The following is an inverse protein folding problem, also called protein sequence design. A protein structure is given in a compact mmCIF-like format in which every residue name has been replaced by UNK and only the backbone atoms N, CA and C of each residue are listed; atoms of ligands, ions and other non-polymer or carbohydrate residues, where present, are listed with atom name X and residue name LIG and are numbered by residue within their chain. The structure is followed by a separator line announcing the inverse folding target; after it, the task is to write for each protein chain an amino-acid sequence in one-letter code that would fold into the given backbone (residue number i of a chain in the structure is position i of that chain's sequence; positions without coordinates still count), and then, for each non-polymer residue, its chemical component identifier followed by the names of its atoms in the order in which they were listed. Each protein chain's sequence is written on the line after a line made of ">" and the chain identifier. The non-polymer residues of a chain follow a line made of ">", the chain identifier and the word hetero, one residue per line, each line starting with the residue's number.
data_IF_676116543565
#
_entry.id   IF_676116543565
#
_cell.length_a   1.000
_cell.length_b   1.000
_cell.length_c   1.000
_cell.angle_alpha   90.00
_cell.angle_beta   90.00
_cell.angle_gamma   90.00
#
_symmetry.space_group_name_H-M   'P 1'
#
loop_
_entity.id
_entity.type
_entity.pdbx_description
1 polymer ?
#
# COMPACT_ATOMS: atom_id res chain seq x y z
N UNK A 1 -20.01 48.72 -0.40
CA UNK A 1 -20.22 47.33 0.77
C UNK A 1 -19.87 46.36 -0.03
N UNK A 2 -18.60 46.00 0.32
CA UNK A 2 -17.74 44.83 -0.70
C UNK A 2 -17.85 43.69 -0.33
N UNK A 3 -17.73 42.88 -1.23
CA UNK A 3 -18.31 41.04 -1.77
C UNK A 3 -16.61 40.86 -1.40
N UNK A 4 -15.84 40.86 -0.36
CA UNK A 4 -14.73 40.25 0.21
C UNK A 4 -14.81 39.63 1.06
N UNK A 5 -16.11 39.08 1.43
CA UNK A 5 -16.48 38.18 2.69
C UNK A 5 -17.06 36.72 2.76
N UNK A 6 -17.21 36.60 1.29
CA UNK A 6 -17.52 35.17 1.19
C UNK A 6 -16.55 34.02 0.88
N UNK A 7 -15.35 34.58 -0.16
CA UNK A 7 -14.43 33.71 0.16
C UNK A 7 -13.84 33.34 1.43
N UNK A 8 -13.49 34.54 1.88
CA UNK A 8 -13.00 33.95 3.39
C UNK A 8 -14.20 33.10 4.49
N UNK A 9 -15.41 33.33 3.81
CA UNK A 9 -15.86 32.41 4.87
C UNK A 9 -16.29 30.66 4.32
N UNK A 10 -15.72 30.80 2.91
CA UNK A 10 -15.66 29.29 2.67
C UNK A 10 -14.11 28.23 2.69
N UNK A 11 -13.17 29.76 2.71
CA UNK A 11 -11.66 28.84 3.18
C UNK A 11 -11.69 28.64 4.35
N UNK A 12 -11.98 29.02 5.35
CA UNK A 12 -12.92 29.08 7.16
C UNK A 12 -13.53 27.95 6.87
N UNK A 13 -14.61 27.41 6.03
CA UNK A 13 -15.29 26.11 6.19
C UNK A 13 -14.12 24.61 5.45
N UNK A 14 -13.69 25.18 4.73
CA UNK A 14 -13.04 24.32 3.89
C UNK A 14 -12.21 23.87 5.09
N UNK A 15 -11.34 24.99 5.77
CA UNK A 15 -10.50 24.38 7.16
C UNK A 15 -11.21 23.82 7.97
N UNK A 16 -12.21 24.59 8.37
CA UNK A 16 -13.27 23.40 9.49
C UNK A 16 -13.22 22.09 8.95
N UNK A 17 -13.86 21.85 8.10
CA UNK A 17 -13.77 20.53 7.11
C UNK A 17 -12.95 19.58 7.52
N UNK A 18 -11.47 19.93 7.00
CA UNK A 18 -10.04 19.42 7.36
C UNK A 18 -9.93 19.02 8.43
N UNK A 19 -10.17 20.16 9.51
CA UNK A 19 -9.71 19.86 10.95
C UNK A 19 -11.45 18.67 11.52
N UNK A 20 -12.00 19.09 11.18
CA UNK A 20 -13.13 17.91 11.65
C UNK A 20 -13.16 16.49 10.65
N UNK A 21 -12.44 16.73 9.73
CA UNK A 21 -11.90 15.42 9.02
C UNK A 21 -10.67 15.01 9.90
N UNK A 22 -9.69 15.79 10.38
CA UNK A 22 -9.06 15.37 11.01
C UNK A 22 -9.14 14.77 12.38
N UNK A 23 -10.51 15.24 13.29
CA UNK A 23 -11.12 14.87 14.51
C UNK A 23 -11.47 13.92 14.54
N UNK A 24 -12.39 13.55 12.83
CA UNK A 24 -12.78 12.39 12.58
C UNK A 24 -12.13 11.38 12.24
N UNK A 25 -10.42 11.66 11.97
CA UNK A 25 -9.48 10.58 11.49
C UNK A 25 -8.65 10.21 12.84
N UNK A 26 -9.53 10.93 13.88
CA UNK A 26 -8.21 10.74 15.28
C UNK A 26 -9.31 10.06 16.14
N UNK A 27 -10.42 10.40 16.13
CA UNK A 27 -11.55 8.83 16.38
C UNK A 27 -11.43 8.16 14.83
N UNK A 28 -10.03 7.59 14.81
CA UNK A 28 -9.95 6.13 14.24
C UNK A 28 -10.88 5.20 15.48
N UNK A 29 -12.19 4.81 14.04
CA UNK A 29 -13.25 4.48 15.32
C UNK A 29 -12.39 2.74 15.58
N UNK A 30 -12.05 2.73 17.11
CA UNK A 30 -11.72 1.34 17.58
C UNK A 30 -12.48 0.52 16.56
N UNK A 31 -11.81 0.13 15.34
CA UNK A 31 -12.54 -1.33 14.63
C UNK A 31 -12.34 -2.77 15.62
N UNK A 32 -13.38 -2.69 16.37
CA UNK A 32 -13.56 -3.89 16.96
C UNK A 32 -13.54 -5.22 15.82
N UNK A 33 -12.23 -5.43 15.61
CA UNK A 33 -12.54 -6.85 14.90
C UNK A 33 -13.58 -7.47 15.54
N UNK A 34 -14.66 -7.24 14.29
CA UNK A 34 -16.00 -8.36 15.08
C UNK A 34 -15.31 -9.73 14.85
N UNK A 35 -14.97 -10.74 15.73
CA UNK A 35 -14.83 -12.09 15.65
C UNK A 35 -14.28 -12.53 14.76
N UNK A 36 -12.95 -13.06 15.30
CA UNK A 36 -12.69 -14.37 15.66
C UNK A 36 -12.93 -15.66 14.56
N UNK A 37 -13.50 -15.35 13.15
CA UNK A 37 -13.26 -17.05 12.57
C UNK A 37 -12.30 -17.28 11.66
N UNK A 38 -12.13 -18.43 11.92
CA UNK A 38 -11.18 -18.82 11.06
C UNK A 38 -10.94 -18.75 10.07
N UNK A 39 -10.69 -17.97 8.66
CA UNK A 39 -10.82 -17.42 7.59
C UNK A 39 -10.98 -18.67 7.01
N UNK A 40 -10.06 -19.69 7.26
CA UNK A 40 -9.81 -21.41 6.40
C UNK A 40 -11.44 -22.05 6.70
N UNK A 41 -12.04 -21.57 7.47
CA UNK A 41 -13.82 -22.46 7.95
C UNK A 41 -14.96 -21.29 7.50
N UNK A 42 -14.61 -19.79 7.35
CA UNK A 42 -16.10 -19.25 7.01
C UNK A 42 -15.89 -18.87 5.59
N UNK A 43 -14.54 -19.08 4.80
CA UNK A 43 -14.49 -18.45 3.17
C UNK A 43 -14.45 -19.80 2.55
N UNK A 44 -15.62 -20.07 1.09
CA UNK A 44 -14.99 -20.86 0.39
C UNK A 44 -14.03 -20.92 -0.24
N UNK A 45 -13.09 -22.57 -0.56
CA UNK A 45 -11.78 -22.25 -1.27
C UNK A 45 -11.85 -21.51 -2.46
N UNK A 46 -12.83 -21.06 -3.29
CA UNK A 46 -13.07 -20.13 -4.37
C UNK A 46 -12.22 -18.80 -3.97
N UNK A 47 -13.60 -18.39 -2.74
CA UNK A 47 -13.50 -17.04 -1.96
C UNK A 47 -12.25 -16.84 -1.45
N UNK A 48 -11.44 -17.77 -0.85
CA UNK A 48 -10.11 -17.80 0.21
C UNK A 48 -9.21 -17.44 -0.74
N UNK A 49 -8.75 -18.39 -2.43
CA UNK A 49 -8.25 -17.85 -3.55
C UNK A 49 -7.83 -17.06 -4.07
N UNK A 50 -9.71 -15.79 -4.36
CA UNK A 50 -9.28 -14.83 -4.61
C UNK A 50 -8.72 -13.75 -4.07
N UNK A 51 -8.89 -14.18 -2.21
CA UNK A 51 -8.62 -13.18 -0.99
C UNK A 51 -7.18 -13.45 -0.67
N UNK A 52 -6.41 -14.70 -0.82
CA UNK A 52 -4.93 -14.92 -0.14
C UNK A 52 -4.06 -15.70 -1.35
N UNK A 53 -4.46 -15.51 -2.87
CA UNK A 53 -3.87 -15.94 -3.51
C UNK A 53 -3.86 -17.18 -3.71
N UNK A 54 -3.69 -17.70 -2.67
CA UNK A 54 -3.26 -19.78 -2.38
C UNK A 54 -4.83 -20.37 -2.11
N UNK A 55 -4.58 -22.05 -2.09
CA UNK A 55 -5.90 -22.29 -1.48
C UNK A 55 -5.71 -22.75 -0.43
N UNK A 56 -6.72 -23.30 0.23
CA UNK A 56 -6.75 -23.52 1.44
C UNK A 56 -5.08 -24.58 1.71
N UNK A 57 -5.69 -25.67 0.78
CA UNK A 57 -4.82 -26.94 0.82
C UNK A 57 -3.66 -26.35 1.09
N UNK A 58 -2.81 -25.20 -0.12
CA UNK A 58 -1.59 -24.97 -0.24
C UNK A 58 -1.31 -24.52 1.34
N UNK A 59 -1.96 -23.20 1.84
CA UNK A 59 -1.50 -22.90 2.88
C UNK A 59 -1.66 -24.01 4.12
N UNK A 60 -2.54 -24.80 3.91
CA UNK A 60 -2.11 -25.50 5.36
C UNK A 60 -1.29 -26.44 5.55
N UNK A 61 -1.13 -27.36 4.06
CA UNK A 61 -0.20 -28.48 3.96
C UNK A 61 1.34 -28.62 3.75
N UNK A 62 1.22 -27.02 2.92
CA UNK A 62 2.74 -26.83 2.21
C UNK A 62 2.93 -25.66 3.13
N UNK A 63 2.26 -24.79 3.03
CA UNK A 63 3.46 -23.51 3.32
C UNK A 63 3.29 -23.01 4.75
N UNK A 64 2.32 -23.51 5.56
CA UNK A 64 2.38 -23.86 7.30
C UNK A 64 3.56 -24.12 7.77
N UNK A 65 3.55 -25.80 7.18
CA UNK A 65 4.96 -26.23 7.87
C UNK A 65 6.22 -26.20 7.50
N UNK A 66 6.37 -25.29 6.40
CA UNK A 66 7.42 -24.78 5.95
C UNK A 66 7.72 -23.75 7.07
N UNK A 67 7.58 -23.19 7.48
CA UNK A 67 7.29 -21.79 8.40
C UNK A 67 7.12 -21.77 9.87
N UNK A 68 6.97 -22.55 10.29
CA UNK A 68 6.56 -23.77 12.01
C UNK A 68 7.52 -23.35 12.85
N UNK A 69 8.94 -23.93 12.12
CA UNK A 69 9.74 -23.92 13.17
C UNK A 69 10.19 -22.17 13.19
N UNK A 70 10.57 -21.60 12.54
CA UNK A 70 10.53 -19.90 12.39
C UNK A 70 9.52 -19.11 13.36
N UNK A 71 8.25 -19.71 13.49
CA UNK A 71 7.40 -18.73 14.18
C UNK A 71 7.49 -19.39 15.05
N UNK A 72 8.01 -20.58 16.02
CA UNK A 72 7.95 -20.33 17.47
C UNK A 72 8.92 -19.88 18.01
N UNK A 73 9.75 -19.24 17.53
CA UNK A 73 11.02 -18.81 18.67
C UNK A 73 10.28 -17.09 19.24
N UNK A 74 9.39 -17.05 18.89
CA UNK A 74 8.21 -15.56 19.84
C UNK A 74 7.56 -16.06 20.93
N UNK A 75 7.53 -16.93 21.29
CA UNK A 75 6.34 -17.54 22.23
C UNK A 75 6.66 -17.44 23.51
N UNK A 76 5.99 -16.20 23.89
CA UNK A 76 6.31 -15.34 25.06
C UNK A 76 5.05 -15.50 26.10
N UNK A 77 5.12 -15.22 27.67
CA UNK A 77 3.62 -15.43 27.91
C UNK A 77 3.06 -13.99 28.29
N UNK A 78 3.11 -13.53 27.61
CA UNK A 78 2.57 -11.87 27.51
C UNK A 78 1.08 -11.75 26.92
N UNK A 79 0.28 -12.83 26.94
CA UNK A 79 -0.90 -12.64 26.76
C UNK A 79 -1.57 -14.09 26.04
N UNK A 80 -2.62 -13.80 25.10
CA UNK A 80 -3.29 -14.88 24.34
C UNK A 80 -2.39 -15.11 23.03
N UNK A 81 -1.78 -16.16 22.90
CA UNK A 81 -0.43 -16.00 21.64
C UNK A 81 -1.39 -16.31 20.69
N UNK A 82 -0.87 -15.42 19.43
CA UNK A 82 -1.71 -15.44 17.96
C UNK A 82 -1.31 -16.67 17.55
N UNK A 83 -2.31 -18.07 17.10
CA UNK A 83 -1.52 -19.21 16.33
C UNK A 83 -1.00 -18.79 14.97
N UNK A 84 -0.03 -19.68 14.79
CA UNK A 84 1.09 -19.88 13.45
C UNK A 84 0.25 -19.33 12.35
N UNK A 85 -0.43 -20.23 12.53
CA UNK A 85 -2.14 -20.24 11.12
C UNK A 85 -2.28 -18.82 11.21
N UNK A 86 -3.37 -17.90 11.90
CA UNK A 86 -3.37 -17.04 12.06
C UNK A 86 -2.60 -15.95 11.71
N UNK A 87 -1.24 -15.61 12.40
CA UNK A 87 -0.23 -15.24 11.66
C UNK A 87 0.19 -15.36 10.11
N UNK A 88 0.18 -16.41 9.81
CA UNK A 88 0.29 -16.84 8.39
C UNK A 88 -0.71 -16.04 7.37
N UNK A 89 -2.23 -16.28 7.85
CA UNK A 89 -2.88 -15.45 6.93
C UNK A 89 -3.02 -13.82 6.89
N UNK A 90 -2.47 -13.52 8.19
CA UNK A 90 -2.30 -12.32 8.37
C UNK A 90 -1.78 -11.58 7.58
N UNK A 91 -0.59 -11.99 7.44
CA UNK A 91 0.51 -12.15 6.07
C UNK A 91 0.41 -12.08 4.81
N UNK A 92 -0.13 -13.71 4.30
CA UNK A 92 -0.97 -13.22 3.16
C UNK A 92 -1.80 -12.68 2.67
N UNK A 93 -2.70 -12.38 3.80
CA UNK A 93 -3.50 -11.04 3.08
C UNK A 93 -3.20 -9.89 3.16
N UNK A 94 -1.81 -9.30 3.45
CA UNK A 94 -1.33 -7.91 3.53
C UNK A 94 -0.05 -8.27 2.11
N UNK A 95 0.08 -9.36 1.78
CA UNK A 95 0.48 -9.79 0.75
C UNK A 95 -0.30 -9.52 -0.51
N UNK A 96 -1.14 -9.88 -0.35
CA UNK A 96 -2.69 -10.04 -1.69
C UNK A 96 -3.15 -8.87 -1.77
N UNK A 97 -3.01 -7.79 -0.93
CA UNK A 97 -3.92 -6.35 -1.03
C UNK A 97 -2.70 -5.33 -0.60
N UNK A 98 -1.48 -5.84 -0.05
CA UNK A 98 -0.74 -4.41 -0.09
C UNK A 98 -0.43 -3.52 -1.19
N UNK A 99 -0.47 -2.44 -0.98
CA UNK A 99 0.51 -1.71 -2.46
C UNK A 99 1.94 -1.57 -2.46
N UNK A 100 3.27 -1.87 -2.92
CA UNK A 100 3.95 -1.94 -3.08
C UNK A 100 4.87 -1.73 -4.27
N UNK A 101 6.00 0.00 -3.94
CA UNK A 101 6.48 0.28 -4.92
C UNK A 101 7.46 -0.40 -5.15
N UNK A 102 8.67 -0.42 -6.44
CA UNK A 102 9.38 -1.32 -6.86
C UNK A 102 9.72 -0.68 -8.08
N UNK A 103 11.31 -0.19 -7.63
CA UNK A 103 12.43 0.54 -8.07
C UNK A 103 13.20 -0.38 -8.50
N UNK A 104 13.22 -1.01 -10.35
CA UNK A 104 13.81 -1.46 -11.05
C UNK A 104 15.29 -0.93 -11.71
N UNK A 105 16.52 -1.08 -11.63
CA UNK A 105 17.99 -0.78 -12.80
C UNK A 105 17.67 -1.29 -13.93
N UNK A 106 18.70 -0.68 -14.79
CA UNK A 106 18.92 -1.12 -16.61
C UNK A 106 19.20 -2.81 -16.35
N UNK A 107 19.73 -3.36 -15.31
CA UNK A 107 20.56 -4.51 -15.26
C UNK A 107 19.57 -5.58 -14.35
N UNK A 108 18.43 -5.44 -14.32
CA UNK A 108 16.92 -6.02 -13.16
C UNK A 108 18.11 -6.07 -12.06
N UNK A 109 18.71 -5.21 -11.15
CA UNK A 109 18.69 -4.97 -10.02
C UNK A 109 17.65 -4.24 -9.40
N UNK A 110 17.32 -4.72 -7.82
CA UNK A 110 16.31 -3.61 -7.33
C UNK A 110 16.75 -2.83 -6.83
N UNK A 111 16.35 -1.45 -6.92
CA UNK A 111 17.14 -0.29 -6.30
C UNK A 111 16.26 0.11 -5.04
N UNK A 112 14.99 0.07 -5.13
CA UNK A 112 13.98 0.18 -3.75
C UNK A 112 12.89 -0.76 -3.70
N UNK A 113 12.45 -0.72 -2.54
CA UNK A 113 10.92 -1.13 -2.18
C UNK A 113 10.41 -0.44 -1.01
N UNK A 114 9.55 -0.10 -1.84
CA UNK A 114 8.14 0.42 -0.46
C UNK A 114 7.08 -0.22 -0.47
N UNK A 115 7.40 -0.76 0.71
CA UNK A 115 5.87 -1.67 1.68
C UNK A 115 5.78 -1.29 2.90
N UNK A 116 4.71 -0.02 2.25
CA UNK A 116 4.70 0.65 3.54
C UNK A 116 3.29 1.09 3.89
N UNK A 117 2.15 0.57 2.77
CA UNK A 117 0.97 1.78 2.30
C UNK A 117 -0.16 0.60 2.41
N UNK A 118 -1.11 0.75 2.90
CA UNK A 118 -2.61 -0.02 2.63
C UNK A 118 -2.72 0.08 0.89
N UNK A 119 -3.27 -0.98 0.34
CA UNK A 119 -3.77 -1.11 -1.07
C UNK A 119 -4.63 -0.34 -1.46
N UNK A 120 -5.28 0.71 -0.91
CA UNK A 120 -6.11 2.16 -1.48
C UNK A 120 -5.03 3.24 -1.44
N UNK A 121 -3.65 2.76 -1.39
CA UNK A 121 -3.19 4.36 -1.38
C UNK A 121 -2.37 4.67 -3.24
N UNK A 122 -2.42 5.40 -3.59
CA UNK A 122 -2.31 5.68 -4.53
C UNK A 122 -0.58 5.65 -5.04
N UNK A 123 -0.38 5.00 -6.30
CA UNK A 123 1.05 4.73 -6.19
C UNK A 123 1.95 6.13 -6.15
N UNK A 124 0.91 7.02 -6.75
CA UNK A 124 1.99 8.40 -6.94
C UNK A 124 2.08 8.88 -5.21
N UNK A 125 1.36 8.64 -4.25
CA UNK A 125 1.55 9.14 -3.02
C UNK A 125 2.58 8.36 -2.02
N UNK A 126 2.39 6.90 -2.52
CA UNK A 126 3.84 5.91 -2.04
C UNK A 126 5.29 6.44 -2.77
N UNK A 127 5.33 7.45 -4.05
CA UNK A 127 6.62 7.73 -4.36
C UNK A 127 6.71 9.37 -3.54
N UNK A 128 5.37 9.75 -3.60
CA UNK A 128 5.99 11.22 -2.85
C UNK A 128 6.79 11.44 -1.66
N UNK A 129 5.89 9.56 -1.19
CA UNK A 129 6.70 9.49 0.77
C UNK A 129 7.89 8.43 1.04
N UNK A 130 8.41 8.10 -0.66
CA UNK A 130 9.67 7.60 -0.81
C UNK A 130 11.09 8.04 -0.29
N UNK A 131 11.91 6.86 -0.45
CA UNK A 131 13.18 7.85 -0.37
C UNK A 131 14.15 8.13 -1.65
N UNK A 132 13.34 7.12 -2.29
CA UNK A 132 14.02 7.45 -3.74
C UNK A 132 13.28 8.80 -4.21
N UNK A 133 12.21 9.26 -4.21
CA UNK A 133 12.26 10.81 -4.46
C UNK A 133 13.16 11.96 -4.19
N UNK A 134 13.37 11.82 -2.63
CA UNK A 134 14.10 12.61 -1.71
C UNK A 134 15.61 12.05 -2.01
N UNK A 135 16.26 11.47 -3.13
CA UNK A 135 17.47 11.19 -3.53
C UNK A 135 17.53 11.41 -4.80
N UNK A 136 16.74 11.76 -5.80
CA UNK A 136 16.71 12.35 -7.14
C UNK A 136 16.48 13.74 -6.52
N UNK A 137 15.96 14.09 -6.16
CA UNK A 137 15.59 15.50 -5.50
C UNK A 137 17.15 16.53 -5.18
N UNK A 138 17.40 15.43 -4.42
CA UNK A 138 18.63 15.72 -3.61
C UNK A 138 19.87 15.37 -5.00
N UNK A 139 19.61 15.13 -6.05
CA UNK A 139 20.54 14.84 -6.79
C UNK A 139 21.70 13.61 -7.02
N UNK A 140 21.57 12.64 -5.78
CA UNK A 140 22.09 11.49 -5.36
C UNK A 140 21.95 10.36 -6.40
N UNK A 141 20.76 10.49 -6.80
CA UNK A 141 20.37 9.30 -8.34
C UNK A 141 20.77 10.43 -9.15
N UNK A 142 21.59 10.09 -10.63
CA UNK A 142 21.33 10.72 -11.67
C UNK A 142 20.39 9.54 -12.44
N UNK A 143 19.53 9.59 -13.27
CA UNK A 143 19.17 9.47 -14.59
C UNK A 143 17.37 9.73 -14.43
N UNK A 144 16.29 8.78 -15.01
CA UNK A 144 15.29 9.15 -15.54
C UNK A 144 14.65 7.72 -15.05
N UNK A 145 13.38 8.04 -14.11
CA UNK A 145 12.59 6.74 -13.80
C UNK A 145 11.15 6.73 -14.67
N UNK A 146 11.00 5.73 -15.34
CA UNK A 146 9.53 5.23 -16.10
C UNK A 146 8.81 5.08 -14.95
N UNK A 147 7.74 5.57 -14.93
CA UNK A 147 6.60 5.53 -13.91
C UNK A 147 5.34 5.40 -14.84
N UNK A 148 4.35 4.43 -14.29
CA UNK A 148 2.97 4.01 -14.95
C UNK A 148 2.36 5.43 -14.90
N UNK A 149 1.32 5.52 -15.73
CA UNK A 149 0.17 6.45 -15.86
C UNK A 149 -0.69 6.82 -14.72
N UNK A 150 0.05 6.30 -13.38
CA UNK A 150 -0.56 6.68 -12.31
C UNK A 150 0.59 7.71 -11.56
N UNK A 151 1.52 8.03 -12.10
CA UNK A 151 2.66 9.16 -12.05
C UNK A 151 2.67 10.42 -12.36
N UNK A 152 2.92 11.61 -11.72
CA UNK A 152 3.06 13.10 -12.24
C UNK A 152 4.50 12.55 -13.00
N UNK A 153 4.50 13.26 -14.28
CA UNK A 153 5.79 13.71 -14.64
C UNK A 153 6.49 14.87 -13.99
N UNK A 154 7.59 14.38 -13.94
CA UNK A 154 9.22 15.31 -13.62
C UNK A 154 10.07 15.46 -14.05
N UNK A 155 11.44 16.09 -13.77
CA UNK A 155 12.29 16.15 -14.52
C UNK A 155 13.10 15.07 -14.48
N UNK A 156 13.01 14.01 -13.54
CA UNK A 156 13.37 12.76 -13.32
C UNK A 156 12.95 11.42 -13.19
N UNK A 157 11.21 11.61 -13.75
CA UNK A 157 10.23 10.67 -13.74
C UNK A 157 9.64 10.84 -14.71
N UNK A 158 9.46 10.21 -16.17
CA UNK A 158 8.64 9.98 -17.01
C UNK A 158 7.35 9.18 -16.94
N UNK A 159 6.04 9.57 -17.43
CA UNK A 159 4.88 8.83 -17.80
C UNK A 159 4.68 8.40 -19.19
N UNK A 160 4.32 7.19 -19.45
CA UNK A 160 4.25 6.79 -20.86
C UNK A 160 2.83 8.04 -21.52
N UNK A 161 3.02 7.90 -22.88
CA UNK A 161 1.58 8.69 -23.72
C UNK A 161 0.84 7.68 -23.52
N UNK A 162 -0.27 7.82 -23.67
CA UNK A 162 -1.53 6.64 -23.47
C UNK A 162 -1.65 6.08 -24.41
N UNK A 163 -2.24 7.56 -25.23
CA UNK A 163 -2.84 7.26 -26.92
C UNK A 163 -2.07 8.26 -27.74
N UNK A 164 -0.69 8.24 -28.04
CA UNK A 164 0.07 9.09 -28.98
C UNK A 164 -0.71 9.46 -30.32
N UNK A 165 -0.38 11.17 -30.06
CA UNK A 165 -1.51 11.38 -31.40
C UNK A 165 -1.00 11.73 -32.73
N UNK A 166 0.67 12.14 -32.28
CA UNK A 166 1.97 12.84 -32.87
C UNK A 166 3.06 11.84 -33.29
N UNK A 167 3.62 12.25 -34.43
CA UNK A 167 5.22 11.10 -34.70
C UNK A 167 5.49 11.54 -34.00
N UNK A 168 5.55 12.15 -32.89
CA UNK A 168 6.27 12.70 -32.10
C UNK A 168 6.44 11.90 -30.55
N UNK A 169 5.30 11.53 -30.22
CA UNK A 169 4.41 10.31 -29.46
C UNK A 169 4.98 9.00 -29.04
N UNK A 170 4.89 8.49 -30.64
CA UNK A 170 5.15 7.33 -30.74
C UNK A 170 6.20 6.80 -31.26
N UNK A 171 7.49 7.37 -31.18
CA UNK A 171 8.88 7.24 -31.29
C UNK A 171 9.85 7.40 -30.05
#
# INVERSE_FOLDING_TARGET
>A
MDEDNFDDFFDYLDHLEVIEAHRRRDRLFKRYIRDGENPLEFYEDVEFRKRYRFSKHVVTNVILPLILDGLQIGINNRGLPVSPLIKLLICLRFYATGNFQLVAGPRMEILDIVVRHSGSTHDSVIFDRSAVRVRFEQGQIRGLLLGDNGYACRPYLLTPVIYPTTQQEEN
#
